data_IF_920279590306
#
_entry.id   IF_920279590306
#
_cell.length_a   1.000
_cell.length_b   1.000
_cell.length_c   1.000
_cell.angle_alpha   90.00
_cell.angle_beta   90.00
_cell.angle_gamma   90.00
#
_symmetry.space_group_name_H-M   'P 1'
#
loop_
_entity.id
_entity.type
_entity.pdbx_description
1 polymer ?
#
# COMPACT_ATOMS: atom_id res chain seq x y z
N UNK A 1 27.61 -54.12 -45.10
CA UNK A 1 27.46 -52.98 -45.99
C UNK A 1 26.61 -51.79 -45.43
N UNK A 2 26.87 -50.99 -45.66
CA UNK A 2 26.23 -49.58 -44.77
C UNK A 2 25.17 -48.92 -45.73
N UNK A 3 23.96 -48.99 -45.41
CA UNK A 3 23.58 -47.79 -46.27
C UNK A 3 22.52 -46.80 -45.22
N UNK A 4 22.82 -45.90 -45.50
CA UNK A 4 22.87 -44.69 -44.59
C UNK A 4 21.71 -44.02 -44.55
N UNK A 5 21.34 -43.67 -43.47
CA UNK A 5 20.08 -43.61 -42.73
C UNK A 5 19.95 -41.59 -43.08
N UNK A 6 18.75 -41.31 -43.50
CA UNK A 6 17.97 -40.22 -43.54
C UNK A 6 18.64 -39.03 -42.48
N UNK A 7 19.47 -38.61 -43.10
CA UNK A 7 19.13 -36.79 -42.64
C UNK A 7 19.69 -35.85 -43.61
N UNK A 8 18.49 -35.41 -44.14
CA UNK A 8 18.57 -34.22 -45.08
C UNK A 8 19.09 -33.21 -43.89
N UNK A 9 19.97 -32.21 -44.40
CA UNK A 9 20.54 -30.63 -44.10
C UNK A 9 19.95 -30.05 -43.55
N UNK A 10 20.42 -29.02 -42.96
CA UNK A 10 19.07 -27.93 -42.87
C UNK A 10 19.25 -26.54 -44.06
N UNK A 11 19.59 -27.10 -45.18
CA UNK A 11 19.70 -26.52 -46.19
C UNK A 11 18.56 -26.29 -47.21
N UNK A 12 17.57 -27.54 -47.41
CA UNK A 12 16.69 -27.50 -48.11
C UNK A 12 15.04 -26.95 -47.95
N UNK A 13 15.04 -26.08 -47.03
CA UNK A 13 14.01 -25.53 -46.84
C UNK A 13 13.55 -24.07 -47.74
N UNK A 14 12.41 -24.59 -48.92
CA UNK A 14 11.95 -23.26 -49.56
C UNK A 14 11.86 -21.65 -48.80
N UNK A 15 12.41 -20.71 -49.62
CA UNK A 15 12.38 -19.44 -48.59
C UNK A 15 11.03 -18.89 -48.30
N UNK A 16 10.13 -19.86 -48.92
CA UNK A 16 8.81 -18.99 -48.35
C UNK A 16 8.75 -19.73 -46.41
N UNK A 17 9.30 -21.03 -46.49
CA UNK A 17 9.15 -21.74 -45.25
C UNK A 17 9.81 -20.99 -44.30
N UNK A 18 11.22 -20.82 -44.77
CA UNK A 18 12.06 -19.84 -43.86
C UNK A 18 11.81 -18.44 -43.29
N UNK A 19 10.79 -17.75 -44.45
CA UNK A 19 10.42 -16.70 -43.80
C UNK A 19 9.28 -16.67 -42.74
N UNK A 20 8.67 -17.77 -43.19
CA UNK A 20 7.59 -18.48 -42.15
C UNK A 20 7.71 -18.44 -40.98
N UNK A 21 9.08 -19.14 -40.63
CA UNK A 21 9.57 -19.71 -39.95
C UNK A 21 10.25 -18.23 -38.67
N UNK A 22 11.09 -17.38 -39.48
CA UNK A 22 11.79 -16.33 -38.73
C UNK A 22 10.16 -15.35 -38.11
N UNK A 23 9.07 -15.57 -38.91
CA UNK A 23 7.83 -14.61 -38.00
C UNK A 23 7.46 -15.37 -37.04
N UNK A 24 7.14 -17.10 -37.20
CA UNK A 24 6.68 -17.29 -35.93
C UNK A 24 7.78 -17.37 -34.97
N UNK A 25 9.10 -17.38 -34.99
CA UNK A 25 10.40 -17.34 -33.98
C UNK A 25 9.72 -15.82 -33.37
N UNK A 26 9.84 -14.97 -34.34
CA UNK A 26 9.25 -13.23 -33.99
C UNK A 26 7.97 -13.10 -32.77
N UNK A 27 7.05 -13.73 -33.30
CA UNK A 27 5.31 -14.08 -32.44
C UNK A 27 5.75 -14.20 -31.00
N UNK A 28 6.57 -15.41 -31.49
CA UNK A 28 6.81 -16.62 -29.81
C UNK A 28 7.48 -15.40 -29.20
N UNK A 29 8.76 -15.06 -29.70
CA UNK A 29 9.59 -14.45 -28.73
C UNK A 29 8.19 -13.09 -28.34
N UNK A 30 7.84 -12.27 -28.56
CA UNK A 30 6.64 -11.31 -28.34
C UNK A 30 5.70 -11.83 -27.52
N UNK A 31 4.88 -12.94 -27.98
CA UNK A 31 4.51 -13.71 -27.16
C UNK A 31 4.87 -14.14 -25.68
N UNK A 32 5.98 -14.38 -25.36
CA UNK A 32 6.93 -14.74 -24.22
C UNK A 32 7.15 -13.39 -23.70
N UNK A 33 7.83 -12.39 -24.02
CA UNK A 33 7.80 -11.09 -23.46
C UNK A 33 6.63 -10.33 -22.76
N UNK A 34 5.08 -10.77 -23.78
CA UNK A 34 3.95 -10.36 -23.07
C UNK A 34 3.55 -11.14 -21.96
N UNK A 35 3.92 -12.48 -22.23
CA UNK A 35 3.20 -13.52 -20.59
C UNK A 35 3.88 -13.34 -19.42
N UNK A 36 5.20 -12.95 -19.81
CA UNK A 36 5.83 -12.34 -18.89
C UNK A 36 5.72 -11.20 -17.90
N UNK A 37 5.50 -10.07 -18.65
CA UNK A 37 5.23 -8.78 -18.01
C UNK A 37 3.40 -8.82 -17.62
N UNK A 38 2.88 -10.23 -18.05
CA UNK A 38 1.28 -10.25 -17.44
C UNK A 38 1.37 -10.69 -16.13
N UNK A 39 2.21 -11.77 -15.95
CA UNK A 39 2.81 -12.62 -14.93
C UNK A 39 3.58 -11.46 -13.91
N UNK A 40 4.58 -10.38 -14.31
CA UNK A 40 5.01 -9.62 -13.27
C UNK A 40 3.56 -8.62 -12.68
N UNK A 41 2.65 -8.16 -13.98
CA UNK A 41 1.69 -7.58 -13.48
C UNK A 41 0.90 -7.65 -12.73
N UNK A 42 0.45 -9.00 -12.62
CA UNK A 42 -0.31 -10.24 -11.87
C UNK A 42 0.06 -10.03 -10.45
N UNK A 43 1.53 -10.80 -10.28
CA UNK A 43 1.77 -10.95 -9.10
C UNK A 43 1.93 -9.55 -8.20
N UNK A 44 2.37 -8.17 -9.11
CA UNK A 44 1.86 -6.79 -8.43
C UNK A 44 0.46 -5.97 -7.67
N UNK A 45 -0.04 -6.93 -8.60
CA UNK A 45 -1.84 -6.68 -8.17
C UNK A 45 -1.92 -7.29 -6.65
N UNK A 46 -2.02 -8.63 -7.10
CA UNK A 46 -2.00 -9.18 -5.82
C UNK A 46 -1.13 -9.25 -4.04
N UNK A 47 0.11 -8.25 -4.69
CA UNK A 47 0.38 -7.75 -3.86
C UNK A 47 0.09 -6.27 -3.07
N UNK A 48 -0.76 -5.29 -3.89
CA UNK A 48 -1.29 -4.33 -3.85
C UNK A 48 -2.56 -4.32 -2.97
N UNK A 49 -3.44 -5.25 -3.33
CA UNK A 49 -4.76 -5.77 -2.85
C UNK A 49 -4.41 -6.71 -1.37
N UNK A 50 -3.10 -7.27 -1.11
CA UNK A 50 -2.71 -7.66 -0.18
C UNK A 50 -2.88 -6.50 0.93
N UNK A 51 -2.04 -5.98 0.67
CA UNK A 51 -1.60 -4.42 1.62
C UNK A 51 -2.76 -3.57 1.55
N UNK A 52 -3.81 -3.47 0.60
CA UNK A 52 -5.07 -2.56 0.95
C UNK A 52 -6.23 -3.44 1.98
N UNK A 53 -5.98 -4.39 1.61
CA UNK A 53 -6.99 -5.29 2.90
C UNK A 53 -5.92 -5.14 4.03
N UNK A 54 -4.70 -5.53 4.45
CA UNK A 54 -4.46 -5.15 5.47
C UNK A 54 -4.56 -3.83 6.38
N UNK A 55 -4.34 -2.77 5.28
CA UNK A 55 -4.78 -1.27 5.49
C UNK A 55 -6.06 -1.01 5.71
N UNK A 56 -7.24 -1.56 5.54
CA UNK A 56 -8.27 -1.34 5.45
C UNK A 56 -8.67 -2.09 6.47
N UNK A 57 -8.44 -3.25 7.40
CA UNK A 57 -8.28 -4.07 8.92
C UNK A 57 -7.31 -3.53 9.63
N UNK A 58 -6.58 -2.89 9.75
CA UNK A 58 -5.29 -1.88 10.85
C UNK A 58 -6.45 -0.75 10.96
N UNK A 59 -7.35 -0.62 10.36
CA UNK A 59 -8.06 1.19 10.15
C UNK A 59 -9.29 0.49 11.21
N UNK A 60 -10.07 -0.06 10.68
CA UNK A 60 -11.22 -1.01 11.34
C UNK A 60 -10.74 -1.76 12.62
N UNK A 61 -9.71 -2.14 13.13
CA UNK A 61 -9.30 -2.73 14.38
C UNK A 61 -9.15 -1.18 15.20
N UNK A 62 -7.95 -0.62 14.65
CA UNK A 62 -7.61 0.72 15.46
C UNK A 62 -8.81 1.98 15.58
N UNK A 63 -9.59 2.35 14.67
CA UNK A 63 -10.45 3.22 14.62
C UNK A 63 -11.67 3.00 14.11
N UNK A 64 -12.32 1.74 13.77
CA UNK A 64 -13.70 0.99 13.72
C UNK A 64 -13.83 1.40 12.62
N UNK A 65 -13.23 1.98 11.89
CA UNK A 65 -13.49 2.02 10.05
C UNK A 65 -12.10 2.20 9.35
N UNK A 66 -12.42 2.11 8.12
CA UNK A 66 -11.61 2.11 7.07
C UNK A 66 -12.38 3.31 5.89
N UNK A 67 -13.07 3.95 6.39
CA UNK A 67 -13.85 4.91 5.40
C UNK A 67 -12.56 6.12 5.63
N UNK A 68 -11.95 7.03 4.60
CA UNK A 68 -11.44 8.14 4.93
C UNK A 68 -12.03 9.27 5.50
N UNK A 69 -13.31 9.16 4.95
CA UNK A 69 -14.32 10.45 5.58
C UNK A 69 -14.50 10.39 6.59
N UNK A 70 -15.02 9.18 7.38
CA UNK A 70 -15.13 8.76 8.65
C UNK A 70 -13.91 8.97 9.48
N UNK A 71 -12.78 8.72 9.12
CA UNK A 71 -11.90 8.38 9.86
C UNK A 71 -11.44 10.03 10.19
N UNK A 72 -11.87 11.35 9.11
CA UNK A 72 -11.47 12.81 8.97
C UNK A 72 -12.59 12.99 9.70
N UNK A 73 -13.73 12.35 10.34
CA UNK A 73 -14.98 13.24 11.05
C UNK A 73 -14.03 12.60 12.92
N UNK A 74 -14.01 11.13 12.87
CA UNK A 74 -12.97 10.80 13.95
C UNK A 74 -12.03 12.16 14.34
N UNK A 75 -11.37 12.11 13.72
CA UNK A 75 -10.05 12.84 13.97
C UNK A 75 -10.45 14.65 14.41
N UNK A 76 -11.14 15.16 13.62
CA UNK A 76 -11.59 16.36 14.17
C UNK A 76 -12.29 16.41 15.24
N UNK A 77 -13.27 15.25 15.71
CA UNK A 77 -13.78 15.39 16.87
C UNK A 77 -12.88 14.84 18.27
N UNK A 78 -12.07 13.70 17.96
CA UNK A 78 -10.73 13.58 18.75
C UNK A 78 -10.22 15.18 19.11
N UNK A 79 -9.87 15.87 17.89
CA UNK A 79 -8.76 17.10 18.50
C UNK A 79 -10.11 17.87 19.31
N UNK A 80 -11.33 18.20 19.11
CA UNK A 80 -12.50 19.13 19.81
C UNK A 80 -12.63 18.73 20.87
N UNK A 81 -12.54 16.98 21.54
CA UNK A 81 -12.51 16.73 23.20
C UNK A 81 -11.39 16.66 23.22
N UNK A 82 -9.88 17.47 22.40
CA UNK A 82 -8.60 17.43 23.12
C UNK A 82 -8.56 18.01 23.46
N UNK A 83 -9.01 19.99 23.15
CA UNK A 83 -9.08 21.13 23.10
C UNK A 83 -10.03 21.16 23.95
N UNK A 84 -10.86 20.83 24.49
CA UNK A 84 -11.54 20.83 25.56
C UNK A 84 -11.33 20.32 27.21
N UNK A 85 -10.61 19.02 27.38
CA UNK A 85 -9.94 18.56 27.95
C UNK A 85 -9.01 19.67 28.71
N UNK A 86 -7.94 19.87 27.37
CA UNK A 86 -6.76 20.87 28.10
C UNK A 86 -7.46 22.11 28.67
N UNK A 87 -8.27 22.59 28.54
CA UNK A 87 -8.84 23.79 28.69
C UNK A 87 -9.31 23.55 29.97
N UNK A 88 -10.15 22.66 30.22
CA UNK A 88 -10.33 21.96 31.73
C UNK A 88 -9.05 21.80 32.71
N UNK A 89 -7.82 21.23 31.92
CA UNK A 89 -6.63 20.84 32.65
C UNK A 89 -6.01 22.26 33.16
N UNK A 90 -6.30 22.86 32.49
CA UNK A 90 -5.54 24.51 32.45
C UNK A 90 -6.75 25.54 33.87
N UNK A 91 -7.92 25.47 33.50
CA UNK A 91 -8.55 25.47 34.58
C UNK A 91 -7.93 24.96 36.36
N UNK A 92 -8.36 23.78 35.59
CA UNK A 92 -7.83 22.64 37.09
C UNK A 92 -6.03 23.30 37.90
N UNK A 93 -5.33 23.13 37.21
CA UNK A 93 -3.86 23.76 37.06
C UNK A 93 -3.61 24.87 38.12
N UNK A 94 -4.80 26.33 37.32
CA UNK A 94 -4.77 27.70 38.02
C UNK A 94 -5.46 27.61 39.32
N UNK A 95 -6.23 26.69 39.11
CA UNK A 95 -6.91 26.87 40.77
C UNK A 95 -6.00 26.46 41.56
N UNK A 96 -5.67 25.18 41.83
CA UNK A 96 -4.52 24.24 42.40
C UNK A 96 -2.98 25.69 42.78
N UNK A 97 -2.75 26.40 42.11
CA UNK A 97 -2.14 27.59 42.12
C UNK A 97 -1.84 28.89 42.89
N UNK A 98 -3.49 29.36 42.61
CA UNK A 98 -4.28 30.48 43.03
C UNK A 98 -4.52 29.61 44.81
N UNK A 99 -4.92 28.22 44.91
CA UNK A 99 -5.35 27.71 46.39
C UNK A 99 -3.69 27.66 47.05
N UNK A 100 -2.24 27.45 46.72
CA UNK A 100 -1.25 27.51 46.79
C UNK A 100 -0.81 28.96 47.36
N UNK A 101 -0.75 29.67 46.09
CA UNK A 101 -0.26 30.64 46.35
C UNK A 101 -0.39 31.59 48.10
N UNK A 102 -2.61 31.18 48.00
CA UNK A 102 -3.34 32.02 48.93
C UNK A 102 -2.50 31.52 50.24
N UNK A 103 -1.86 29.81 50.31
CA UNK A 103 -1.63 28.88 51.71
C UNK A 103 0.26 30.22 51.90
N UNK A 104 0.91 30.28 51.22
CA UNK A 104 2.06 30.38 50.81
C UNK A 104 2.15 32.12 51.57
N UNK A 105 1.20 33.34 50.84
CA UNK A 105 1.06 34.35 51.45
C UNK A 105 -0.02 34.79 52.17
N UNK A 106 0.00 33.93 53.54
CA UNK A 106 -1.28 34.35 54.12
C UNK A 106 -1.86 35.72 55.15
N UNK A 107 -0.84 36.90 54.37
CA UNK A 107 -0.97 38.44 55.14
C UNK A 107 -1.50 39.39 54.32
N UNK A 108 -1.60 38.93 53.06
CA UNK A 108 -1.95 39.60 52.09
C UNK A 108 -3.66 39.40 51.99
N UNK A 109 -4.31 38.83 52.81
CA UNK A 109 -5.90 38.18 52.54
C UNK A 109 -6.77 38.94 53.76
N UNK A 110 -6.31 40.30 54.21
CA UNK A 110 -7.26 41.16 55.08
C UNK A 110 -6.79 42.37 54.51
#
# INVERSE_FOLDING_TARGET
>A
MIAKNNQRAPQDIPAEDRQVQERLEGLRKEYEKLHKKKIETDTTLQNLEQQLRELERQAKDEYGTSDLNELRALLERWRAENEEKVAEYQEHIRSIQGALERIENPEEAE
#
